data_IF_077074948880
#
_entry.id   IF_077074948880
#
_cell.length_a   1.000
_cell.length_b   1.000
_cell.length_c   1.000
_cell.angle_alpha   90.00
_cell.angle_beta   90.00
_cell.angle_gamma   90.00
#
_symmetry.space_group_name_H-M   'P 1'
#
loop_
_entity.id
_entity.type
_entity.pdbx_description
1 polymer ?
#
# COMPACT_ATOMS: atom_id res chain seq x y z
N UNK A 1 3.20 48.04 10.56
CA UNK A 1 2.39 47.20 9.52
C UNK A 1 2.80 46.20 9.78
N UNK A 2 1.59 45.27 9.92
CA UNK A 2 1.05 44.51 10.49
C UNK A 2 0.53 43.50 8.97
N UNK A 3 1.34 42.26 8.86
CA UNK A 3 0.97 41.45 8.25
C UNK A 3 0.28 40.28 8.45
N UNK A 4 -1.21 40.18 7.75
CA UNK A 4 -2.49 39.98 8.34
C UNK A 4 -1.95 38.09 7.73
N UNK A 5 -2.64 37.06 8.35
CA UNK A 5 -2.53 35.46 7.99
C UNK A 5 -2.57 35.74 6.74
N UNK A 6 -1.77 34.80 5.97
CA UNK A 6 -1.78 34.08 4.60
C UNK A 6 -2.63 32.94 4.72
N UNK A 7 -3.77 32.91 3.91
CA UNK A 7 -4.79 32.25 3.73
C UNK A 7 -4.45 31.01 2.76
N UNK A 8 -4.24 29.43 3.21
CA UNK A 8 -3.58 28.85 2.27
C UNK A 8 -4.73 28.12 1.34
N UNK A 9 -4.41 28.78 0.11
CA UNK A 9 -4.99 27.91 -0.71
C UNK A 9 -5.57 26.39 -0.85
N UNK A 10 -6.31 26.21 -0.60
CA UNK A 10 -6.52 24.83 -0.53
C UNK A 10 -6.55 24.63 -2.33
N UNK A 11 -6.36 24.32 -3.03
CA UNK A 11 -5.90 23.25 -4.38
C UNK A 11 -7.41 23.05 -4.62
N UNK A 12 -8.60 23.32 -5.59
CA UNK A 12 -10.11 22.89 -5.51
C UNK A 12 -9.84 21.31 -5.41
N UNK A 13 -10.01 20.35 -5.03
CA UNK A 13 -10.03 19.06 -5.41
C UNK A 13 -10.98 19.23 -6.95
N UNK A 14 -10.94 18.40 -7.71
CA UNK A 14 -11.54 18.37 -9.44
C UNK A 14 -13.16 17.92 -8.34
N UNK A 15 -14.01 18.86 -9.04
CA UNK A 15 -15.49 18.36 -8.74
C UNK A 15 -15.91 16.97 -8.79
N UNK A 16 -16.62 16.82 -7.61
CA UNK A 16 -17.41 15.36 -7.61
C UNK A 16 -18.31 15.92 -8.45
N UNK A 17 -18.09 15.00 -9.29
CA UNK A 17 -19.26 14.26 -10.50
C UNK A 17 -20.12 13.85 -9.96
N UNK A 18 -21.07 13.93 -9.08
CA UNK A 18 -22.62 13.28 -8.84
C UNK A 18 -22.62 12.17 -9.46
N UNK A 19 -22.43 10.68 -9.07
CA UNK A 19 -22.98 9.59 -10.16
C UNK A 19 -24.76 9.89 -10.12
N UNK A 20 -25.28 11.21 -10.67
CA UNK A 20 -27.19 10.61 -10.84
C UNK A 20 -27.69 9.38 -11.33
N UNK A 21 -26.63 8.57 -11.90
CA UNK A 21 -26.68 7.32 -12.52
C UNK A 21 -27.10 6.04 -11.45
N UNK A 22 -27.89 5.63 -11.74
CA UNK A 22 -28.48 4.53 -11.14
C UNK A 22 -27.60 2.99 -10.92
N UNK A 23 -26.85 3.21 -11.08
CA UNK A 23 -25.70 1.55 -11.30
C UNK A 23 -24.75 0.88 -9.64
N UNK A 24 -25.09 0.03 -9.98
CA UNK A 24 -24.69 -1.03 -9.14
C UNK A 24 -23.52 -1.55 -10.14
N UNK A 25 -22.32 -1.89 -9.17
CA UNK A 25 -21.53 -2.81 -9.46
C UNK A 25 -21.36 -4.31 -9.38
N UNK A 26 -20.60 -5.14 -10.39
CA UNK A 26 -20.16 -6.63 -9.74
C UNK A 26 -18.66 -6.62 -10.17
N UNK A 27 -18.19 -7.06 -8.76
CA UNK A 27 -16.61 -7.31 -9.43
C UNK A 27 -16.48 -8.59 -9.46
N UNK A 28 -15.74 -9.65 -10.41
CA UNK A 28 -15.92 -10.51 -10.59
C UNK A 28 -14.25 -11.20 -10.07
N UNK A 29 -14.06 -11.76 -8.84
CA UNK A 29 -13.51 -12.31 -7.83
C UNK A 29 -13.18 -13.82 -7.87
N UNK A 30 -14.02 -14.64 -8.28
CA UNK A 30 -13.75 -15.86 -7.66
C UNK A 30 -13.22 -17.31 -8.68
N UNK A 31 -11.97 -16.31 -9.64
CA UNK A 31 -11.27 -17.07 -10.39
C UNK A 31 -10.13 -17.90 -9.63
N UNK A 32 -9.75 -19.28 -10.01
CA UNK A 32 -8.73 -20.16 -9.18
C UNK A 32 -6.98 -19.28 -9.38
N UNK A 33 -7.19 -18.28 -10.45
CA UNK A 33 -5.76 -17.80 -10.69
C UNK A 33 -4.27 -18.51 -10.66
N UNK A 34 -4.89 -20.10 -11.36
CA UNK A 34 -3.69 -21.06 -11.20
C UNK A 34 -2.30 -20.58 -11.85
N UNK A 35 -2.64 -19.57 -12.76
CA UNK A 35 -1.23 -19.17 -13.83
C UNK A 35 -0.47 -18.22 -12.52
N UNK A 36 -0.60 -17.85 -11.32
CA UNK A 36 -0.05 -17.31 -10.12
C UNK A 36 0.77 -18.64 -9.74
N UNK A 37 0.46 -19.68 -9.55
CA UNK A 37 1.48 -20.81 -9.14
C UNK A 37 1.34 -20.58 -7.26
N UNK A 38 0.56 -19.58 -6.82
CA UNK A 38 0.65 -18.98 -5.43
C UNK A 38 -0.72 -19.85 -4.75
N UNK A 39 -1.06 -20.14 -3.07
CA UNK A 39 -1.94 -20.63 -2.59
C UNK A 39 -2.68 -19.48 -2.13
N UNK A 40 -2.05 -17.88 -2.15
CA UNK A 40 -3.22 -16.54 -2.01
C UNK A 40 -4.15 -16.49 -3.17
N UNK A 41 -5.04 -16.31 -2.96
CA UNK A 41 -6.38 -15.89 -3.71
C UNK A 41 -5.73 -14.86 -4.92
N UNK A 42 -5.84 -14.76 -6.56
CA UNK A 42 -5.07 -13.75 -7.23
C UNK A 42 -5.43 -12.65 -6.87
N UNK A 43 -6.56 -12.11 -6.69
CA UNK A 43 -6.66 -10.94 -6.05
C UNK A 43 -6.88 -10.32 -4.95
N UNK A 44 -6.04 -10.84 -3.73
CA UNK A 44 -5.13 -10.94 -3.07
C UNK A 44 -3.86 -10.40 -3.03
N UNK A 45 -2.94 -10.81 -3.95
CA UNK A 45 -1.97 -10.00 -4.47
C UNK A 45 -1.61 -9.03 -4.08
N UNK A 46 -0.42 -8.47 -3.87
CA UNK A 46 -0.36 -6.51 -3.52
C UNK A 46 0.61 -6.38 -4.50
N UNK A 47 0.36 -4.80 -5.30
CA UNK A 47 0.78 -4.64 -6.14
C UNK A 47 1.31 -3.48 -5.59
N UNK A 48 2.30 -2.38 -5.38
CA UNK A 48 2.68 -0.91 -4.80
C UNK A 48 1.71 -0.52 -3.85
N UNK A 49 1.67 -1.95 -3.00
CA UNK A 49 1.44 -1.58 -1.39
C UNK A 49 -0.19 -1.89 -1.20
N UNK A 50 -0.79 -1.87 -2.42
CA UNK A 50 -2.32 -2.36 -2.00
C UNK A 50 -2.84 -3.45 -2.71
N UNK A 51 -3.44 -4.01 -2.43
CA UNK A 51 -4.21 -5.74 -3.40
C UNK A 51 -5.00 -5.22 -4.36
N UNK A 52 -5.07 -6.09 -5.08
CA UNK A 52 -5.33 -6.21 -6.77
C UNK A 52 -7.10 -5.97 -6.42
N UNK A 53 -7.92 -6.10 -5.98
CA UNK A 53 -9.50 -5.88 -5.84
C UNK A 53 -9.20 -4.31 -5.08
N UNK A 54 -8.47 -4.04 -4.67
CA UNK A 54 -8.65 -2.73 -3.77
C UNK A 54 -8.98 -1.72 -5.07
N UNK A 55 -7.99 -1.94 -6.15
CA UNK A 55 -7.82 -0.72 -7.37
C UNK A 55 -9.30 -0.93 -8.11
N UNK A 56 -9.96 -2.03 -8.02
CA UNK A 56 -11.23 -2.17 -8.67
C UNK A 56 -12.26 -1.37 -7.80
N UNK A 57 -12.18 -1.82 -6.46
CA UNK A 57 -12.97 -0.95 -5.65
C UNK A 57 -13.33 0.45 -5.05
N UNK A 58 -11.49 1.07 -5.41
CA UNK A 58 -11.15 2.65 -5.32
C UNK A 58 -11.60 3.42 -6.47
N UNK A 59 -11.76 2.62 -7.79
CA UNK A 59 -12.12 3.21 -9.13
C UNK A 59 -13.60 3.68 -9.14
N UNK A 60 -14.71 2.95 -8.56
CA UNK A 60 -15.76 2.74 -8.17
C UNK A 60 -16.49 3.25 -6.73
N UNK A 61 -15.20 3.69 -6.36
CA UNK A 61 -15.38 4.62 -4.47
C UNK A 61 -17.07 5.46 -4.61
N UNK A 62 -17.46 5.75 -5.54
CA UNK A 62 -18.69 7.06 -5.80
C UNK A 62 -19.71 6.12 -5.76
N UNK A 63 -19.37 4.78 -5.96
CA UNK A 63 -21.00 4.11 -6.56
C UNK A 63 -20.97 2.83 -5.08
N UNK A 64 -22.35 3.33 -4.28
CA UNK A 64 -22.89 2.57 -3.46
C UNK A 64 -23.31 1.81 -3.33
N UNK A 65 -23.68 0.87 -4.54
CA UNK A 65 -24.29 -0.47 -4.61
C UNK A 65 -23.28 -1.64 -5.33
N UNK A 66 -22.38 -1.97 -4.08
CA UNK A 66 -21.14 -3.21 -4.72
C UNK A 66 -21.38 -4.23 -4.50
N UNK A 67 -21.23 -5.26 -5.17
CA UNK A 67 -21.04 -7.23 -5.13
C UNK A 67 -20.28 -7.46 -5.44
N UNK A 68 -19.27 -8.49 -4.91
CA UNK A 68 -18.31 -9.33 -5.18
C UNK A 68 -18.62 -10.55 -5.15
N UNK A 69 -18.51 -11.49 -6.40
CA UNK A 69 -18.43 -12.55 -7.08
C UNK A 69 -17.16 -12.93 -6.50
N UNK A 70 -17.54 -13.69 -5.41
CA UNK A 70 -16.15 -14.97 -4.57
C UNK A 70 -16.38 -16.34 -5.17
N UNK A 71 -15.08 -17.44 -4.94
CA UNK A 71 -15.24 -18.22 -5.35
C UNK A 71 -14.14 -19.27 -4.85
N UNK A 72 -12.70 -19.60 -5.31
CA UNK A 72 -11.49 -20.08 -4.89
C UNK A 72 -11.32 -19.36 -3.65
N UNK A 73 -11.04 -19.49 -2.14
CA UNK A 73 -10.91 -19.19 -1.11
C UNK A 73 -11.72 -18.02 -0.75
N UNK A 74 -12.74 -18.13 -1.02
CA UNK A 74 -13.95 -16.85 -0.48
C UNK A 74 -14.00 -16.36 0.84
N UNK A 75 -13.54 -17.48 1.93
CA UNK A 75 -13.28 -16.89 3.15
C UNK A 75 -12.27 -15.98 2.93
N UNK A 76 -11.21 -15.86 2.55
CA UNK A 76 -9.85 -15.31 2.74
C UNK A 76 -10.46 -14.23 1.83
N UNK A 77 -11.17 -14.09 0.87
CA UNK A 77 -11.33 -12.86 0.03
C UNK A 77 -12.75 -11.65 0.52
N UNK A 78 -13.54 -12.53 1.37
CA UNK A 78 -14.50 -12.12 2.18
C UNK A 78 -14.04 -10.59 3.71
N UNK A 79 -12.79 -11.83 3.92
CA UNK A 79 -12.52 -11.68 5.36
C UNK A 79 -11.01 -10.29 4.95
N UNK A 80 -10.80 -10.53 3.76
CA UNK A 80 -9.67 -8.70 3.41
C UNK A 80 -10.52 -7.60 2.43
N UNK A 81 -11.90 -7.86 2.72
CA UNK A 81 -12.56 -6.42 2.26
C UNK A 81 -13.85 -5.90 2.98
N UNK A 82 -13.90 -4.79 3.08
CA UNK A 82 -14.85 -4.19 3.91
C UNK A 82 -16.06 -5.04 4.55
N UNK A 83 -16.56 -4.77 5.28
CA UNK A 83 -18.11 -5.73 5.70
C UNK A 83 -19.35 -4.60 4.94
N UNK A 84 -19.06 -3.65 4.23
CA UNK A 84 -20.16 -3.07 3.42
C UNK A 84 -20.47 -3.74 2.05
N UNK A 85 -19.50 -4.34 1.46
CA UNK A 85 -19.20 -5.29 0.04
C UNK A 85 -20.90 -6.13 0.43
N UNK A 86 -21.37 -6.62 -0.28
CA UNK A 86 -22.42 -7.61 -1.14
C UNK A 86 -21.81 -8.44 -1.83
N UNK A 87 -21.39 -9.76 -0.56
CA UNK A 87 -20.39 -10.96 -1.06
C UNK A 87 -21.85 -12.41 -1.65
N UNK A 88 -21.49 -12.62 -2.91
CA UNK A 88 -21.85 -13.48 -4.01
C UNK A 88 -21.10 -15.04 -3.89
N UNK A 89 -21.35 -16.09 -3.32
CA UNK A 89 -20.23 -17.14 -3.82
C UNK A 89 -20.82 -18.14 -4.88
N UNK A 90 -19.82 -18.41 -6.12
CA UNK A 90 -19.62 -18.90 -6.90
C UNK A 90 -19.24 -20.54 -6.43
N UNK A 91 -19.69 -21.24 -5.91
CA UNK A 91 -19.10 -22.32 -5.61
C UNK A 91 -18.83 -23.47 -6.68
N UNK A 92 -18.96 -23.15 -7.88
CA UNK A 92 -18.46 -24.25 -9.39
C UNK A 92 -18.36 -22.57 -9.94
N UNK A 93 -16.98 -23.13 -10.28
CA UNK A 93 -16.17 -21.56 -11.54
C UNK A 93 -16.32 -22.19 -12.72
N UNK A 94 -17.95 -22.12 -13.45
CA UNK A 94 -18.12 -22.42 -14.52
C UNK A 94 -18.39 -21.31 -15.45
N UNK A 95 -17.06 -20.54 -15.40
CA UNK A 95 -17.01 -19.01 -16.22
C UNK A 95 -17.60 -17.65 -16.04
N UNK A 96 -17.69 -16.61 -16.45
CA UNK A 96 -17.67 -15.51 -16.14
C UNK A 96 -19.29 -15.10 -16.25
N UNK A 97 -19.63 -16.04 -17.28
CA UNK A 97 -21.58 -15.62 -17.40
C UNK A 97 -21.96 -16.26 -15.92
N UNK A 98 -21.72 -17.44 -15.91
CA UNK A 98 -22.21 -18.33 -14.79
C UNK A 98 -22.07 -17.53 -13.47
N UNK A 99 -20.90 -16.30 -12.97
CA UNK A 99 -20.56 -15.39 -11.81
C UNK A 99 -21.80 -14.59 -11.87
N UNK A 100 -22.25 -14.15 -13.17
CA UNK A 100 -23.22 -13.24 -13.28
C UNK A 100 -24.57 -13.87 -13.16
N UNK A 101 -25.08 -15.41 -13.66
CA UNK A 101 -26.05 -15.79 -13.58
C UNK A 101 -26.36 -16.01 -11.84
N UNK A 102 -25.87 -16.54 -11.08
CA UNK A 102 -26.05 -16.92 -9.57
C UNK A 102 -26.29 -15.80 -8.90
N UNK A 103 -25.67 -14.22 -9.56
CA UNK A 103 -25.98 -13.48 -8.70
C UNK A 103 -27.55 -12.52 -9.04
N UNK A 104 -28.31 -13.23 -9.90
CA UNK A 104 -29.45 -13.39 -10.30
C UNK A 104 -30.15 -13.94 -9.06
N UNK A 105 -30.01 -14.80 -8.46
CA UNK A 105 -30.61 -15.58 -7.30
C UNK A 105 -30.35 -14.74 -6.01
N UNK A 106 -29.13 -14.09 -5.81
CA UNK A 106 -29.35 -13.30 -4.59
C UNK A 106 -30.05 -12.70 -4.77
N UNK A 107 -30.60 -12.33 -2.92
CA UNK A 107 -31.94 -11.82 -2.62
C UNK A 107 -31.79 -10.67 -3.39
N UNK A 108 -30.64 -10.25 -2.48
CA UNK A 108 -30.30 -8.47 -1.99
C UNK A 108 -30.15 -7.87 -3.95
N UNK A 109 -29.38 -8.86 -4.41
CA UNK A 109 -29.30 -7.94 -6.36
C UNK A 109 -30.68 -8.00 -6.76
N UNK A 110 -31.71 -9.23 -6.62
CA UNK A 110 -33.12 -9.19 -7.20
C UNK A 110 -33.97 -7.82 -6.63
N UNK A 111 -33.43 -7.54 -5.44
CA UNK A 111 -34.30 -5.96 -4.75
C UNK A 111 -33.55 -4.58 -5.25
N UNK A 112 -32.63 -5.11 -5.64
CA UNK A 112 -31.82 -3.87 -6.62
C UNK A 112 -32.26 -3.25 -7.26
N UNK A 113 -32.27 -1.31 -7.34
CA UNK A 113 -33.05 -0.53 -8.68
C UNK A 113 -32.52 -0.13 -9.09
N UNK A 114 -31.65 -0.50 -9.39
CA UNK A 114 -30.27 -0.27 -10.12
C UNK A 114 -30.76 -0.50 -11.78
N UNK A 115 -30.61 0.76 -12.74
CA UNK A 115 -30.71 0.57 -14.28
C UNK A 115 -29.75 -0.46 -14.89
N UNK A 116 -28.37 0.02 -14.38
CA UNK A 116 -26.99 -0.37 -15.09
C UNK A 116 -26.32 -1.38 -14.28
N UNK A 117 -25.87 -2.20 -14.88
CA UNK A 117 -24.75 -3.09 -13.83
C UNK A 117 -23.21 -2.92 -14.68
N UNK A 118 -22.77 -2.40 -13.87
CA UNK A 118 -21.13 -2.22 -14.25
C UNK A 118 -20.78 -3.80 -13.77
N UNK A 119 -19.83 -4.38 -14.34
CA UNK A 119 -18.97 -5.37 -14.33
C UNK A 119 -17.63 -5.34 -14.74
N UNK A 120 -17.03 -5.76 -13.57
CA UNK A 120 -15.50 -5.41 -13.50
C UNK A 120 -14.65 -6.67 -12.75
N UNK A 121 -13.20 -6.99 -14.14
CA UNK A 121 -12.46 -8.27 -13.09
C UNK A 121 -11.72 -7.71 -11.66
N UNK A 122 -11.81 -7.95 -10.56
CA UNK A 122 -10.84 -7.76 -9.73
C UNK A 122 -9.44 -7.58 -9.65
N UNK A 123 -8.54 -8.29 -10.99
CA UNK A 123 -7.03 -7.70 -11.32
C UNK A 123 -6.82 -7.06 -11.80
N UNK A 124 -7.52 -6.03 -12.34
CA UNK A 124 -7.28 -5.03 -13.33
C UNK A 124 -6.81 -3.51 -12.95
N UNK A 125 -5.70 -3.40 -11.80
CA UNK A 125 -4.98 -2.27 -11.23
C UNK A 125 -5.03 -0.82 -12.23
N UNK A 126 -5.03 -1.10 -12.78
CA UNK A 126 -4.15 0.53 -13.56
C UNK A 126 -5.59 1.08 -14.58
N UNK A 127 -7.15 -0.15 -13.99
CA UNK A 127 -8.28 0.79 -14.55
C UNK A 127 -8.09 2.77 -14.01
N UNK A 128 -8.70 3.62 -15.12
CA UNK A 128 -9.04 4.87 -14.68
C UNK A 128 -10.49 4.93 -14.50
N UNK A 129 -10.88 5.49 -13.35
CA UNK A 129 -12.23 5.66 -12.89
C UNK A 129 -12.94 6.82 -14.04
N UNK A 130 -11.93 7.64 -14.93
CA UNK A 130 -12.81 8.22 -16.18
C UNK A 130 -13.40 7.69 -17.34
N UNK A 131 -12.51 6.62 -17.25
CA UNK A 131 -13.17 5.32 -18.60
C UNK A 131 -14.10 4.54 -18.29
N UNK A 132 -14.64 4.74 -16.96
CA UNK A 132 -15.54 3.87 -16.42
C UNK A 132 -16.59 4.63 -16.53
N UNK A 133 -16.57 6.09 -15.95
CA UNK A 133 -17.34 6.93 -16.18
C UNK A 133 -18.08 7.43 -17.42
N UNK A 134 -16.78 7.23 -18.41
CA UNK A 134 -17.11 7.69 -19.72
C UNK A 134 -17.91 6.61 -20.60
N UNK A 135 -17.79 5.00 -19.79
CA UNK A 135 -18.76 4.04 -20.53
C UNK A 135 -20.21 4.15 -19.87
N UNK A 136 -20.20 3.78 -18.67
CA UNK A 136 -21.60 4.06 -18.55
C UNK A 136 -22.42 5.21 -18.85
N UNK A 137 -22.04 6.42 -19.18
CA UNK A 137 -22.60 8.11 -19.57
C UNK A 137 -22.86 7.57 -21.04
N UNK A 138 -21.98 6.84 -22.10
CA UNK A 138 -22.07 6.53 -23.28
C UNK A 138 -23.12 5.98 -23.31
N UNK A 139 -23.26 4.26 -22.53
CA UNK A 139 -23.76 3.39 -22.52
C UNK A 139 -25.66 4.49 -22.10
N UNK A 140 -25.68 4.73 -21.28
CA UNK A 140 -26.81 5.21 -20.89
C UNK A 140 -27.05 6.71 -21.45
N UNK A 141 -26.59 7.44 -22.18
CA UNK A 141 -26.76 8.36 -23.33
C UNK A 141 -27.52 8.09 -24.33
N UNK A 142 -26.85 6.74 -24.90
CA UNK A 142 -27.29 6.16 -26.13
C UNK A 142 -28.49 5.04 -25.84
N UNK A 143 -29.13 4.89 -24.34
CA UNK A 143 -29.90 3.53 -24.07
C UNK A 143 -29.67 2.83 -24.93
N UNK A 144 -27.87 2.13 -24.94
CA UNK A 144 -27.66 0.70 -25.51
C UNK A 144 -27.93 -0.45 -24.40
N UNK A 145 -28.01 -1.67 -24.48
CA UNK A 145 -28.15 -2.36 -24.30
C UNK A 145 -26.69 -3.11 -23.50
N UNK A 146 -25.27 -2.95 -23.84
CA UNK A 146 -24.45 -3.28 -23.76
C UNK A 146 -23.56 -2.18 -24.01
N UNK A 147 -22.51 -1.59 -22.99
CA UNK A 147 -21.27 -1.27 -23.26
C UNK A 147 -20.21 -1.80 -22.98
N UNK A 148 -19.05 -1.65 -23.62
CA UNK A 148 -17.63 -2.34 -23.22
C UNK A 148 -16.45 -1.41 -23.28
N UNK A 149 -15.35 -1.91 -22.85
CA UNK A 149 -14.07 -1.24 -22.85
C UNK A 149 -13.15 -1.68 -24.00
N UNK A 150 -12.50 -1.32 -24.74
CA UNK A 150 -11.04 -2.25 -25.69
C UNK A 150 -10.29 -1.13 -25.56
N UNK A 151 -8.78 -2.19 -26.23
CA UNK A 151 -7.70 -1.52 -26.36
C UNK A 151 -7.25 -2.47 -27.09
N UNK A 152 -6.13 -1.52 -28.42
CA UNK A 152 -5.34 -1.94 -28.77
C UNK A 152 -3.87 -2.30 -28.35
N UNK A 153 -3.46 -3.70 -28.34
CA UNK A 153 -2.39 -3.72 -27.52
C UNK A 153 -1.52 -4.38 -28.75
N UNK A 154 0.13 -4.23 -28.02
CA UNK A 154 0.48 -4.83 -28.91
C UNK A 154 1.06 -6.19 -28.46
N UNK A 155 0.23 -7.08 -27.68
CA UNK A 155 0.33 -8.25 -27.70
C UNK A 155 -0.81 -9.02 -27.34
N UNK A 156 -1.83 -9.23 -27.97
CA UNK A 156 -2.88 -9.78 -27.53
C UNK A 156 -3.15 -10.96 -26.83
N UNK A 157 -2.12 -11.66 -26.66
CA UNK A 157 -1.82 -12.95 -26.80
C UNK A 157 -2.49 -13.43 -25.18
N UNK A 158 -3.58 -14.06 -24.88
CA UNK A 158 -4.44 -14.85 -23.63
C UNK A 158 -5.79 -13.74 -23.60
N UNK A 159 -5.74 -12.73 -24.75
CA UNK A 159 -7.12 -12.03 -24.30
C UNK A 159 -8.39 -12.42 -25.47
N UNK A 160 -9.40 -11.84 -25.05
CA UNK A 160 -10.57 -12.00 -25.98
C UNK A 160 -10.76 -10.98 -27.22
N UNK A 161 -10.27 -11.37 -28.08
CA UNK A 161 -10.53 -10.76 -29.84
C UNK A 161 -11.47 -10.22 -29.99
N UNK A 162 -11.83 -8.89 -30.28
CA UNK A 162 -12.71 -7.69 -30.83
C UNK A 162 -12.95 -8.04 -31.87
N UNK A 163 -13.58 -8.59 -32.81
CA UNK A 163 -14.19 -8.56 -34.33
C UNK A 163 -15.52 -7.76 -34.92
N UNK A 164 -15.07 -6.55 -35.22
CA UNK A 164 -16.41 -5.60 -36.12
C UNK A 164 -16.11 -6.06 -37.65
N UNK A 165 -17.37 -6.68 -37.89
CA UNK A 165 -17.74 -6.89 -39.53
C UNK A 165 -19.19 -6.59 -39.86
N UNK A 166 -19.18 -5.73 -41.16
CA UNK A 166 -20.94 -6.28 -41.67
C UNK A 166 -21.83 -5.36 -40.29
N UNK A 167 -21.50 -4.18 -39.91
CA UNK A 167 -22.00 -3.33 -38.73
C UNK A 167 -22.53 -4.78 -37.41
N UNK A 168 -21.93 -5.66 -36.98
CA UNK A 168 -21.93 -6.87 -36.13
C UNK A 168 -20.40 -6.90 -35.31
N UNK A 169 -20.73 -7.17 -34.28
CA UNK A 169 -19.35 -7.13 -33.00
C UNK A 169 -19.18 -8.53 -32.78
N UNK A 170 -18.13 -9.39 -32.84
CA UNK A 170 -17.91 -10.36 -31.83
C UNK A 170 -16.46 -10.28 -31.21
N UNK A 171 -16.90 -10.97 -30.03
CA UNK A 171 -15.47 -10.67 -29.13
C UNK A 171 -15.41 -12.65 -28.88
N UNK A 172 -14.34 -13.04 -29.42
CA UNK A 172 -13.59 -14.52 -29.64
C UNK A 172 -12.70 -14.50 -28.36
N UNK A 173 -12.62 -15.53 -27.44
CA UNK A 173 -11.73 -16.17 -26.50
C UNK A 173 -10.33 -16.59 -27.37
N UNK A 174 -9.22 -16.47 -26.80
CA UNK A 174 -8.19 -16.65 -27.19
C UNK A 174 -8.06 -18.62 -27.21
N UNK A 175 -8.70 -18.97 -26.91
CA UNK A 175 -8.77 -20.42 -27.01
C UNK A 175 -9.55 -20.67 -28.22
N UNK A 176 -10.58 -20.06 -28.69
CA UNK A 176 -11.48 -20.47 -29.47
C UNK A 176 -10.62 -19.36 -31.04
N UNK A 177 -9.90 -18.86 -31.12
CA UNK A 177 -9.72 -17.89 -31.90
C UNK A 177 -9.36 -18.76 -33.35
N UNK A 178 -9.10 -18.32 -34.00
CA UNK A 178 -8.48 -19.38 -35.76
C UNK A 178 -7.56 -18.23 -35.62
N UNK A 179 -6.49 -18.74 -36.65
CA UNK A 179 -5.24 -18.46 -36.73
C UNK A 179 -5.62 -17.14 -37.17
N UNK A 180 -6.31 -16.14 -37.93
CA UNK A 180 -6.60 -15.24 -38.48
C UNK A 180 -6.65 -14.20 -37.27
N UNK A 181 -7.98 -14.39 -36.16
CA UNK A 181 -8.91 -14.26 -35.83
C UNK A 181 -7.53 -13.31 -34.17
N UNK A 182 -6.61 -14.30 -34.04
CA UNK A 182 -5.24 -14.52 -33.42
C UNK A 182 -4.30 -13.01 -33.63
N UNK A 183 -4.63 -12.50 -34.77
CA UNK A 183 -3.57 -11.62 -35.30
C UNK A 183 -4.77 -10.10 -35.35
N UNK A 184 -5.61 -10.43 -34.88
CA UNK A 184 -6.70 -8.80 -34.13
C UNK A 184 -5.51 -8.40 -33.23
N UNK A 185 -5.50 -7.27 -33.25
CA UNK A 185 -4.79 -6.59 -32.19
C UNK A 185 -5.90 -5.60 -31.19
N UNK A 186 -7.07 -5.82 -31.76
CA UNK A 186 -8.25 -4.96 -30.80
C UNK A 186 -8.65 -5.91 -29.53
N UNK A 187 -8.71 -6.02 -28.39
CA UNK A 187 -9.21 -6.69 -27.20
C UNK A 187 -9.86 -6.41 -26.54
N UNK A 188 -10.88 -6.97 -25.80
CA UNK A 188 -11.68 -6.76 -24.73
C UNK A 188 -10.62 -7.18 -23.62
N UNK A 189 -11.55 -5.78 -22.79
CA UNK A 189 -10.90 -5.57 -21.36
C UNK A 189 -11.45 -6.76 -20.56
N UNK A 190 -12.81 -7.44 -20.70
CA UNK A 190 -13.72 -7.87 -19.41
C UNK A 190 -14.26 -6.78 -18.51
N UNK A 191 -14.43 -5.25 -18.88
CA UNK A 191 -15.22 -4.59 -18.15
C UNK A 191 -16.21 -4.06 -19.23
N UNK A 192 -17.46 -4.06 -18.47
CA UNK A 192 -18.70 -4.32 -18.86
C UNK A 192 -19.80 -2.81 -18.05
N UNK A 193 -20.57 -2.56 -19.36
CA UNK A 193 -21.98 -1.84 -18.60
C UNK A 193 -23.15 -2.57 -19.47
N UNK A 194 -24.11 -3.12 -18.71
CA UNK A 194 -25.27 -3.60 -19.32
C UNK A 194 -26.31 -2.76 -18.65
N UNK A 195 -27.10 -3.07 -19.69
CA UNK A 195 -28.91 -2.45 -19.14
C UNK A 195 -28.92 -3.93 -18.48
N UNK A 196 -29.64 -3.50 -16.98
CA UNK A 196 -30.18 -4.54 -16.29
C UNK A 196 -31.21 -4.86 -16.51
N UNK A 197 -32.03 -4.66 -17.56
CA UNK A 197 -33.40 -5.53 -18.10
C UNK A 197 -32.87 -6.59 -18.78
N UNK A 198 -31.94 -5.80 -19.93
CA UNK A 198 -31.04 -7.43 -20.54
C UNK A 198 -30.53 -8.06 -20.24
N UNK A 199 -29.32 -7.69 -19.51
CA UNK A 199 -28.72 -8.61 -18.54
C UNK A 199 -29.67 -10.04 -18.15
N UNK A 200 -30.71 -9.64 -17.45
CA UNK A 200 -31.44 -10.48 -16.79
C UNK A 200 -32.59 -11.24 -17.62
N UNK A 201 -32.42 -10.54 -19.19
CA UNK A 201 -33.70 -11.98 -20.14
C UNK A 201 -32.72 -12.51 -20.36
N UNK A 202 -31.53 -12.27 -21.09
CA UNK A 202 -30.59 -12.70 -21.67
C UNK A 202 -29.90 -13.98 -21.09
N UNK A 203 -28.94 -13.74 -19.94
CA UNK A 203 -28.07 -14.35 -19.07
C UNK A 203 -28.06 -16.10 -19.10
N UNK A 204 -29.32 -16.38 -19.16
CA UNK A 204 -29.66 -17.68 -19.34
C UNK A 204 -29.85 -18.18 -20.07
N UNK A 205 -29.76 -17.66 -21.46
CA UNK A 205 -28.99 -18.29 -22.56
C UNK A 205 -28.08 -18.69 -22.88
N UNK A 206 -27.38 -18.18 -22.41
CA UNK A 206 -25.93 -18.36 -22.14
C UNK A 206 -25.56 -20.04 -22.67
N UNK A 207 -24.70 -20.42 -23.18
CA UNK A 207 -24.36 -21.76 -23.47
C UNK A 207 -22.62 -22.33 -23.46
N UNK A 208 -22.66 -23.60 -23.43
CA UNK A 208 -21.47 -24.03 -22.90
C UNK A 208 -20.49 -24.36 -24.03
N UNK A 209 -20.85 -23.97 -25.63
CA UNK A 209 -20.31 -24.64 -26.75
C UNK A 209 -19.53 -24.12 -27.06
N UNK A 210 -18.03 -23.95 -26.19
CA UNK A 210 -17.03 -23.43 -26.52
C UNK A 210 -15.88 -24.37 -26.24
N UNK A 211 -14.76 -23.91 -26.30
CA UNK A 211 -13.08 -24.67 -26.46
C UNK A 211 -12.79 -24.83 -24.31
N UNK A 212 -13.49 -24.24 -23.76
CA UNK A 212 -13.70 -24.45 -22.52
C UNK A 212 -14.68 -24.73 -21.74
N UNK A 213 -15.44 -25.37 -22.13
CA UNK A 213 -16.66 -25.71 -21.36
C UNK A 213 -17.31 -24.81 -20.51
N UNK A 214 -17.72 -23.58 -20.57
CA UNK A 214 -17.66 -22.75 -19.67
C UNK A 214 -18.89 -21.52 -20.23
N UNK A 215 -19.81 -20.75 -19.54
CA UNK A 215 -20.51 -19.69 -19.69
C UNK A 215 -19.76 -18.50 -20.16
N UNK A 216 -19.81 -17.92 -21.19
CA UNK A 216 -18.86 -16.98 -21.55
C UNK A 216 -20.13 -15.60 -21.60
N UNK A 217 -19.66 -14.81 -20.38
CA UNK A 217 -20.20 -13.41 -20.62
C UNK A 217 -20.23 -12.61 -22.11
N UNK A 218 -19.00 -12.82 -22.76
CA UNK A 218 -18.50 -12.40 -23.98
C UNK A 218 -19.86 -12.46 -24.96
N UNK A 219 -20.58 -13.78 -24.65
CA UNK A 219 -21.34 -13.97 -25.50
C UNK A 219 -23.02 -13.44 -25.43
N UNK A 220 -22.96 -12.63 -24.61
CA UNK A 220 -24.19 -11.75 -24.47
C UNK A 220 -24.34 -10.47 -25.72
N UNK A 221 -22.81 -10.27 -26.18
CA UNK A 221 -22.66 -9.47 -27.45
C UNK A 221 -23.27 -10.20 -28.58
N UNK A 222 -22.72 -11.48 -29.10
CA UNK A 222 -23.78 -12.18 -29.63
C UNK A 222 -25.17 -12.11 -29.91
N UNK A 223 -25.44 -12.27 -28.76
CA UNK A 223 -27.27 -12.21 -28.30
C UNK A 223 -27.83 -10.62 -28.70
N UNK A 224 -26.79 -9.71 -28.32
CA UNK A 224 -27.25 -8.61 -28.79
C UNK A 224 -27.38 -8.45 -30.27
N UNK A 225 -26.60 -8.66 -30.77
CA UNK A 225 -26.87 -8.27 -31.93
C UNK A 225 -27.96 -9.28 -33.34
N UNK A 226 -27.48 -10.29 -32.45
CA UNK A 226 -28.76 -11.06 -33.41
C UNK A 226 -30.38 -10.27 -32.77
N UNK A 227 -30.65 -9.58 -31.65
CA UNK A 227 -31.67 -8.70 -31.17
C UNK A 227 -31.77 -7.11 -31.99
N UNK A 228 -30.67 -7.15 -32.88
CA UNK A 228 -30.71 -5.77 -33.07
C UNK A 228 -30.63 -4.37 -31.70
N UNK A 229 -30.11 -5.21 -30.86
CA UNK A 229 -29.54 -4.08 -29.84
C UNK A 229 -28.72 -3.26 -29.84
N UNK A 230 -28.36 -2.32 -29.56
CA UNK A 230 -27.39 -1.52 -29.74
C UNK A 230 -26.15 -1.66 -28.98
N UNK A 231 -24.47 -1.55 -29.29
CA UNK A 231 -23.55 -1.75 -28.37
C UNK A 231 -22.78 -0.76 -28.53
N UNK A 232 -22.16 -0.15 -27.37
CA UNK A 232 -21.34 0.82 -27.56
C UNK A 232 -19.47 0.48 -27.18
N UNK A 233 -18.69 0.64 -27.76
CA UNK A 233 -17.74 0.52 -27.73
C UNK A 233 -16.70 1.27 -27.21
N UNK A 234 -15.89 1.30 -26.21
CA UNK A 234 -14.91 2.81 -25.40
C UNK A 234 -13.68 2.42 -25.93
N UNK A 235 -12.64 2.62 -26.67
CA UNK A 235 -11.82 2.27 -26.70
C UNK A 235 -10.66 3.12 -25.51
N UNK A 236 -10.00 2.42 -24.74
CA UNK A 236 -9.00 2.69 -24.16
C UNK A 236 -7.74 2.56 -24.18
N UNK A 237 -6.55 3.06 -23.02
CA UNK A 237 -4.99 3.16 -23.32
C UNK A 237 -4.94 1.56 -22.86
N UNK A 238 -3.75 0.72 -23.82
CA UNK A 238 -3.48 -0.50 -23.51
C UNK A 238 -2.86 -0.85 -21.22
N UNK A 239 -2.82 0.15 -20.92
CA UNK A 239 -2.70 0.40 -19.50
C UNK A 239 -3.70 0.31 -18.49
N UNK A 240 -4.55 0.79 -19.14
CA UNK A 240 -6.06 0.69 -18.53
C UNK A 240 -6.49 -0.42 -17.76
N UNK A 241 -6.07 -1.37 -19.08
CA UNK A 241 -7.59 -2.61 -19.03
C UNK A 241 -5.85 -3.89 -18.91
N UNK A 242 -4.73 -3.30 -18.68
CA UNK A 242 -4.07 -4.52 -18.45
C UNK A 242 -3.95 -5.50 -16.69
N UNK A 243 -4.67 -6.79 -17.46
CA UNK A 243 -5.30 -8.16 -16.67
C UNK A 243 -3.96 -8.69 -15.67
N UNK A 244 -3.77 -8.99 -14.78
CA UNK A 244 -2.46 -10.02 -14.19
C UNK A 244 -3.28 -11.16 -13.82
N UNK A 245 -2.38 -11.80 -14.27
CA UNK A 245 -2.51 -13.68 -14.42
C UNK A 245 -1.20 -14.39 -13.98
N UNK A 246 0.18 -13.56 -13.50
CA UNK A 246 1.07 -14.31 -13.30
C UNK A 246 1.85 -12.80 -12.64
N UNK A 247 3.01 -13.53 -11.32
CA UNK A 247 4.18 -13.20 -11.18
C UNK A 247 4.57 -12.09 -12.21
N UNK A 248 5.31 -12.37 -13.51
CA UNK A 248 5.82 -11.60 -14.54
C UNK A 248 4.56 -10.55 -14.74
N UNK A 249 3.83 -10.35 -15.46
CA UNK A 249 2.66 -9.33 -15.29
C UNK A 249 2.30 -8.59 -14.11
N UNK A 250 2.46 -9.02 -12.98
CA UNK A 250 2.09 -8.28 -11.72
C UNK A 250 3.49 -7.73 -11.55
N UNK A 251 4.86 -7.84 -11.60
CA UNK A 251 5.73 -7.00 -11.47
C UNK A 251 6.05 -5.98 -12.79
N UNK A 252 5.34 -6.25 -14.09
CA UNK A 252 5.27 -5.29 -14.91
C UNK A 252 4.54 -4.20 -14.57
N UNK A 253 3.08 -4.49 -14.09
CA UNK A 253 2.26 -3.58 -13.70
C UNK A 253 2.57 -2.65 -12.65
N UNK A 254 3.22 -3.49 -11.37
CA UNK A 254 4.11 -2.63 -10.21
C UNK A 254 5.48 -1.48 -10.58
N UNK A 255 5.71 -2.22 -11.75
CA UNK A 255 6.70 -1.15 -12.48
C UNK A 255 6.16 0.16 -13.00
N UNK A 256 5.32 0.18 -13.81
CA UNK A 256 4.41 0.89 -14.40
C UNK A 256 3.77 1.87 -13.60
N UNK A 257 3.29 1.13 -12.16
CA UNK A 257 2.33 2.21 -11.23
C UNK A 257 3.19 2.74 -10.49
N UNK A 258 4.69 2.71 -10.45
CA UNK A 258 5.69 2.43 -9.46
C UNK A 258 6.34 4.12 -10.54
N UNK A 259 6.44 4.12 -11.85
CA UNK A 259 6.58 5.43 -12.51
C UNK A 259 5.68 6.11 -12.54
N UNK A 260 4.26 6.14 -12.69
CA UNK A 260 3.23 6.67 -12.63
C UNK A 260 3.33 7.22 -11.07
N UNK A 261 3.31 7.00 -10.22
CA UNK A 261 3.43 7.70 -8.56
C UNK A 261 4.92 8.21 -8.14
N UNK A 262 5.88 8.05 -8.65
CA UNK A 262 7.58 8.74 -9.09
C UNK A 262 7.28 9.65 -9.66
N UNK A 263 6.59 9.72 -10.81
CA UNK A 263 6.28 11.09 -12.31
C UNK A 263 5.27 12.26 -11.40
N UNK A 264 4.04 11.81 -10.33
CA UNK A 264 3.36 12.56 -9.60
C UNK A 264 3.83 12.89 -8.46
N UNK A 265 4.63 12.43 -8.17
CA UNK A 265 5.80 13.49 -6.77
C UNK A 265 6.50 14.27 -7.55
N UNK A 266 7.36 14.02 -8.61
CA UNK A 266 7.97 14.65 -9.42
C UNK A 266 7.14 16.48 -9.56
N UNK A 267 6.01 15.84 -10.45
CA UNK A 267 5.32 16.99 -10.62
C UNK A 267 4.74 17.98 -9.54
N UNK A 268 4.37 17.63 -8.31
CA UNK A 268 4.45 18.10 -6.90
C UNK A 268 5.41 18.60 -6.27
N UNK A 269 6.71 18.32 -6.93
CA UNK A 269 7.70 19.07 -6.27
C UNK A 269 8.59 18.22 -5.25
N UNK A 270 8.12 17.00 -5.64
CA UNK A 270 9.84 16.24 -4.73
C UNK A 270 10.79 15.66 -5.83
N UNK A 271 11.91 15.60 -5.28
CA UNK A 271 13.15 15.57 -5.97
C UNK A 271 13.42 13.86 -5.82
N UNK A 272 13.69 13.17 -6.66
CA UNK A 272 14.33 12.27 -6.70
C UNK A 272 15.39 11.85 -7.18
N UNK A 273 16.75 11.59 -6.60
CA UNK A 273 17.91 11.51 -6.81
C UNK A 273 18.01 10.00 -8.24
N UNK A 274 17.21 9.06 -7.73
CA UNK A 274 17.58 8.14 -8.78
C UNK A 274 16.10 7.51 -8.41
N UNK A 275 15.30 7.62 -9.69
CA UNK A 275 13.89 7.13 -9.66
C UNK A 275 13.80 5.64 -9.50
N UNK A 276 14.68 5.06 -10.23
CA UNK A 276 14.75 4.04 -11.15
C UNK A 276 15.20 2.64 -9.70
N UNK A 277 15.74 3.20 -8.74
CA UNK A 277 16.13 2.61 -7.73
C UNK A 277 15.18 2.69 -6.16
N UNK A 278 14.63 3.57 -6.26
CA UNK A 278 13.64 4.11 -5.69
C UNK A 278 12.14 3.15 -5.67
N UNK A 279 11.34 2.48 -4.60
CA UNK A 279 10.60 2.04 -4.49
C UNK A 279 9.41 2.57 -3.38
N UNK A 280 8.11 3.09 -4.18
CA UNK A 280 7.23 3.64 -2.74
C UNK A 280 5.79 3.01 -3.56
N UNK A 281 5.27 2.57 -2.58
CA UNK A 281 3.79 2.41 -2.48
C UNK A 281 2.84 3.67 -2.56
N UNK A 282 1.73 3.44 -3.26
CA UNK A 282 0.55 3.85 -3.97
C UNK A 282 0.10 4.64 -2.47
N UNK A 283 0.20 4.19 -1.75
CA UNK A 283 -0.41 4.73 -0.30
C UNK A 283 0.70 6.03 0.74
N UNK A 284 1.74 6.10 0.01
CA UNK A 284 2.73 6.78 0.30
C UNK A 284 2.33 8.20 0.25
N UNK A 285 2.29 8.78 1.00
CA UNK A 285 2.33 10.52 1.02
C UNK A 285 3.67 11.44 1.12
N UNK A 286 4.19 12.00 0.01
CA UNK A 286 5.35 12.82 0.16
C UNK A 286 5.25 14.40 -0.01
N UNK A 287 5.36 15.22 1.38
CA UNK A 287 5.08 16.82 0.36
C UNK A 287 5.84 17.35 -0.12
N UNK A 288 5.73 18.46 -0.82
CA UNK A 288 6.74 19.28 -1.68
C UNK A 288 7.86 19.57 -0.69
N UNK A 289 9.41 19.79 -1.76
CA UNK A 289 10.16 20.06 -1.48
C UNK A 289 11.05 18.90 -1.11
N UNK A 290 10.92 18.12 -0.52
CA UNK A 290 11.50 16.50 0.31
C UNK A 290 12.47 16.41 -0.70
N UNK A 291 13.31 15.44 -0.62
CA UNK A 291 14.69 15.32 -1.69
C UNK A 291 14.89 13.64 -1.05
N UNK A 292 14.63 12.41 -1.99
CA UNK A 292 14.39 11.08 -1.58
C UNK A 292 16.02 10.51 -2.90
N UNK A 293 16.99 10.13 -1.92
CA UNK A 293 17.54 9.76 -2.50
C UNK A 293 17.66 8.53 -2.86
N UNK A 294 18.93 7.61 -3.79
CA UNK A 294 18.97 6.29 -4.22
C UNK A 294 18.57 5.00 -3.07
N UNK A 295 18.29 4.15 -3.74
CA UNK A 295 18.01 3.17 -2.88
C UNK A 295 17.28 3.13 -1.78
N UNK A 296 16.16 4.53 -1.65
CA UNK A 296 15.16 4.38 -0.56
C UNK A 296 13.98 3.43 -0.98
N UNK A 297 13.23 3.04 0.16
CA UNK A 297 12.24 2.10 0.22
C UNK A 297 11.23 3.06 1.05
N UNK A 298 10.03 3.14 -0.03
CA UNK A 298 8.69 3.91 1.78
C UNK A 298 7.67 3.17 1.15
N UNK A 299 7.46 2.95 2.41
CA UNK A 299 6.07 1.38 2.13
C UNK A 299 4.75 2.04 3.11
N UNK A 300 3.79 1.03 3.06
CA UNK A 300 2.47 0.99 3.89
C UNK A 300 2.04 2.74 3.78
N UNK A 301 1.34 3.12 4.83
CA UNK A 301 1.05 4.61 5.03
C UNK A 301 2.09 4.98 5.65
N UNK A 302 3.00 5.54 4.93
CA UNK A 302 4.09 6.38 5.03
C UNK A 302 4.01 7.97 4.69
N UNK A 303 3.57 9.18 5.35
CA UNK A 303 3.44 9.92 5.32
C UNK A 303 5.01 11.22 5.94
N UNK A 304 5.57 11.82 4.61
CA UNK A 304 6.89 12.66 4.61
C UNK A 304 6.37 13.59 4.44
N UNK A 305 6.65 14.48 5.67
CA UNK A 305 6.73 16.07 5.07
C UNK A 305 7.13 17.01 4.51
N UNK A 306 7.17 17.88 4.64
CA UNK A 306 8.20 19.02 3.40
C UNK A 306 9.68 18.99 3.90
N UNK A 307 10.45 19.77 2.79
CA UNK A 307 11.65 19.81 2.88
C UNK A 307 12.29 18.54 3.80
N UNK A 308 12.32 17.52 3.43
CA UNK A 308 12.70 16.24 3.86
C UNK A 308 13.40 15.99 3.63
N UNK A 309 14.88 15.15 4.01
CA UNK A 309 16.14 14.82 3.02
C UNK A 309 16.15 13.05 3.60
N UNK A 310 15.26 12.01 2.83
CA UNK A 310 15.29 11.09 2.45
C UNK A 310 16.10 9.93 2.07
N UNK A 311 17.12 9.14 2.53
CA UNK A 311 18.24 8.30 2.05
C UNK A 311 19.56 8.68 1.88
N UNK A 312 20.67 8.22 1.36
CA UNK A 312 20.13 6.84 0.34
C UNK A 312 20.38 5.52 1.36
N UNK A 313 19.40 4.39 0.82
CA UNK A 313 19.33 3.34 1.66
C UNK A 313 18.68 3.30 2.92
N UNK A 314 17.46 4.77 2.54
CA UNK A 314 16.45 4.55 3.80
C UNK A 314 15.07 3.57 3.38
N UNK A 315 14.26 2.72 4.38
CA UNK A 315 13.68 1.64 4.61
C UNK A 315 12.86 2.99 5.65
N UNK A 316 11.37 3.13 5.18
CA UNK A 316 10.23 3.57 6.13
C UNK A 316 8.99 2.46 5.81
N UNK A 317 8.45 2.40 6.88
CA UNK A 317 7.33 1.68 6.66
C UNK A 317 6.26 1.92 7.42
N UNK A 318 4.97 2.32 7.48
CA UNK A 318 4.02 2.50 8.04
C UNK A 318 4.44 3.87 9.07
N UNK A 319 5.24 4.77 8.43
CA UNK A 319 5.75 5.70 9.77
C UNK A 319 5.56 7.18 9.38
N UNK A 320 5.81 8.41 10.27
CA UNK A 320 4.93 9.63 9.79
C UNK A 320 6.62 10.13 10.35
N UNK A 321 7.23 11.36 9.36
CA UNK A 321 8.13 11.73 8.90
C UNK A 321 7.72 13.42 9.11
N UNK A 322 8.26 14.26 10.31
CA UNK A 322 7.81 15.52 10.27
C UNK A 322 8.84 16.38 9.33
N UNK A 323 8.36 17.48 9.36
CA UNK A 323 9.17 18.71 8.17
C UNK A 323 10.38 19.06 8.57
N UNK A 324 11.01 18.99 7.44
CA UNK A 324 12.85 18.84 7.66
C UNK A 324 14.10 18.05 8.36
N UNK A 325 12.86 16.80 8.53
CA UNK A 325 14.00 15.57 8.88
C UNK A 325 15.13 15.08 7.84
N UNK A 326 15.82 14.20 8.58
CA UNK A 326 16.68 13.65 7.61
C UNK A 326 17.44 12.32 8.37
N UNK A 327 16.57 11.56 6.84
CA UNK A 327 16.86 9.85 7.39
C UNK A 327 17.88 9.32 6.41
N UNK A 328 18.85 8.64 7.05
CA UNK A 328 20.15 8.21 6.31
C UNK A 328 20.48 6.85 6.54
N UNK A 329 20.15 6.01 5.32
CA UNK A 329 20.86 4.67 5.72
C UNK A 329 20.16 3.98 7.16
N UNK A 330 18.81 4.01 7.11
CA UNK A 330 18.47 3.95 8.41
C UNK A 330 17.04 2.88 7.91
N UNK A 331 16.90 2.23 8.84
CA UNK A 331 15.22 1.71 8.91
C UNK A 331 14.10 2.29 10.03
N UNK A 332 13.15 2.90 9.86
CA UNK A 332 12.02 3.31 10.28
C UNK A 332 10.35 2.67 10.10
N UNK A 333 9.80 1.79 11.46
CA UNK A 333 9.05 1.08 11.27
C UNK A 333 7.65 1.38 12.61
N UNK A 334 6.45 1.84 12.15
CA UNK A 334 5.66 1.66 12.76
C UNK A 334 5.90 3.05 13.83
N UNK A 335 6.24 3.94 13.64
CA UNK A 335 6.75 4.87 14.28
C UNK A 335 6.54 6.40 13.85
N UNK A 336 6.79 7.49 14.51
CA UNK A 336 6.38 8.56 14.45
C UNK A 336 7.94 9.67 15.06
N UNK A 337 8.24 10.49 13.84
CA UNK A 337 9.09 10.98 13.83
C UNK A 337 8.59 12.84 13.52
N UNK A 338 8.88 13.75 14.99
CA UNK A 338 8.40 14.92 14.51
C UNK A 338 9.65 15.50 13.80
N UNK A 339 9.70 17.40 13.27
CA UNK A 339 10.15 17.91 12.45
C UNK A 339 11.41 18.44 13.13
N UNK A 340 12.53 18.00 12.05
CA UNK A 340 13.92 18.31 12.73
C UNK A 340 14.57 17.17 12.82
N UNK A 341 13.57 15.88 12.90
CA UNK A 341 14.68 14.57 13.50
C UNK A 341 15.70 14.40 12.38
N UNK A 342 16.67 13.90 13.19
CA UNK A 342 18.44 13.43 12.29
C UNK A 342 18.55 12.05 12.80
N UNK A 343 18.50 11.14 12.02
CA UNK A 343 18.15 9.50 12.17
C UNK A 343 19.52 9.26 11.18
N UNK A 344 20.36 8.03 12.12
CA UNK A 344 20.91 7.75 10.83
C UNK A 344 22.28 8.10 10.94
N UNK A 345 23.41 7.55 10.27
CA UNK A 345 23.38 6.07 9.85
C UNK A 345 23.23 5.23 10.41
N UNK A 346 22.81 3.93 9.65
CA UNK A 346 22.85 2.75 10.19
C UNK A 346 22.17 3.08 11.90
N UNK A 347 20.47 3.70 12.01
CA UNK A 347 19.96 3.46 13.22
C UNK A 347 18.45 2.42 12.48
N UNK A 348 18.00 2.15 13.56
CA UNK A 348 16.75 1.26 14.09
C UNK A 348 15.91 1.88 14.55
N UNK A 349 14.90 2.36 13.88
CA UNK A 349 13.35 3.07 14.82
C UNK A 349 12.78 1.87 14.58
N UNK A 350 12.32 1.37 15.79
CA UNK A 350 11.50 0.33 15.77
C UNK A 350 10.11 0.66 16.69
N UNK A 351 9.05 -0.62 15.99
CA UNK A 351 7.61 -0.25 15.96
C UNK A 351 7.17 0.52 17.50
N UNK A 352 6.41 1.56 17.73
CA UNK A 352 6.03 2.20 18.61
C UNK A 352 6.66 3.47 19.20
N UNK A 353 7.87 3.64 18.59
CA UNK A 353 8.58 4.50 18.77
C UNK A 353 8.32 5.91 18.74
N UNK A 354 8.31 7.10 19.26
CA UNK A 354 7.79 8.72 18.90
C UNK A 354 8.61 9.52 19.51
N UNK A 355 9.36 10.28 18.24
CA UNK A 355 10.57 11.13 18.95
C UNK A 355 10.45 12.66 18.76
N UNK A 356 10.49 13.17 19.34
CA UNK A 356 9.91 14.69 19.24
C UNK A 356 10.49 15.35 18.46
N UNK A 357 10.59 16.68 18.05
CA UNK A 357 11.22 18.04 17.64
C UNK A 357 12.37 17.60 17.91
N UNK A 358 13.05 18.03 17.02
CA UNK A 358 14.92 17.77 16.81
C UNK A 358 15.71 16.73 17.40
N UNK A 359 15.29 15.48 17.73
CA UNK A 359 15.74 14.62 18.23
C UNK A 359 16.59 13.49 17.40
N UNK A 360 18.34 13.55 17.48
CA UNK A 360 19.11 12.99 17.16
C UNK A 360 18.99 11.55 17.54
N UNK A 361 19.26 10.37 16.54
CA UNK A 361 19.06 9.32 16.74
C UNK A 361 20.18 8.69 16.33
N UNK A 362 21.46 8.64 16.35
CA UNK A 362 22.97 8.47 15.57
C UNK A 362 23.42 7.21 14.99
N UNK A 363 24.41 6.54 14.72
CA UNK A 363 25.00 5.62 13.95
C UNK A 363 24.78 4.57 15.25
N UNK A 364 24.36 3.11 14.79
CA UNK A 364 24.28 1.99 15.15
C UNK A 364 23.55 1.79 16.64
N UNK A 365 22.49 3.03 16.86
CA UNK A 365 21.41 3.43 17.46
C UNK A 365 19.81 2.46 17.35
N UNK A 366 19.11 1.93 18.10
CA UNK A 366 18.01 1.55 18.36
C UNK A 366 16.69 1.99 19.56
N UNK A 367 16.12 2.47 18.74
CA UNK A 367 14.37 2.89 19.96
C UNK A 367 13.48 1.66 19.93
N UNK A 368 12.61 1.00 20.72
CA UNK A 368 11.66 0.43 20.56
C UNK A 368 10.12 0.99 21.74
N UNK A 369 9.43 0.72 21.37
CA UNK A 369 8.16 1.28 22.20
C UNK A 369 8.71 2.27 23.25
N UNK A 370 9.19 3.48 22.77
CA UNK A 370 9.98 4.73 23.35
C UNK A 370 9.37 6.12 22.82
N UNK A 371 9.02 6.79 23.91
CA UNK A 371 8.96 8.28 23.94
C UNK A 371 10.12 9.45 23.77
N UNK A 372 10.60 9.80 23.10
CA UNK A 372 11.82 10.56 23.17
C UNK A 372 11.63 12.09 22.82
N UNK A 373 11.70 13.04 24.46
CA UNK A 373 11.34 14.09 24.26
C UNK A 373 12.44 15.44 23.36
N UNK A 374 12.21 15.91 22.84
CA UNK A 374 12.46 17.30 22.29
C UNK A 374 13.95 17.54 22.59
N UNK A 375 14.63 17.72 21.37
CA UNK A 375 15.88 18.05 21.20
C UNK A 375 16.96 16.68 22.07
N UNK A 376 16.31 15.45 22.39
CA UNK A 376 16.96 14.38 22.85
C UNK A 376 17.78 14.03 22.31
N UNK A 377 19.43 13.43 22.53
CA UNK A 377 20.14 13.20 21.44
C UNK A 377 20.16 11.59 21.96
N UNK A 378 20.91 10.69 21.23
CA UNK A 378 21.08 8.94 21.15
C UNK A 378 21.97 8.83 20.08
N UNK A 379 23.20 9.13 19.98
CA UNK A 379 24.31 9.46 19.16
C UNK A 379 24.88 8.49 18.84
N UNK A 380 25.21 7.22 19.46
CA UNK A 380 26.13 5.90 19.05
C UNK A 380 26.00 4.99 19.85
N UNK A 381 25.83 3.38 19.06
CA UNK A 381 25.60 2.72 19.49
C UNK A 381 24.67 1.90 21.40
N UNK A 382 23.91 2.64 20.59
CA UNK A 382 23.00 2.69 22.38
C UNK A 382 21.76 2.06 21.83
N UNK A 383 21.01 1.48 22.85
CA UNK A 383 19.38 0.60 22.67
C UNK A 383 18.75 1.27 23.64
N UNK A 384 17.51 2.02 23.30
CA UNK A 384 16.44 2.87 24.14
C UNK A 384 14.87 1.74 23.71
N UNK A 385 14.77 0.85 24.54
CA UNK A 385 13.53 -0.17 24.47
C UNK A 385 12.51 0.20 25.81
N UNK A 386 11.36 0.26 25.22
CA UNK A 386 10.01 0.43 27.06
C UNK A 386 10.44 1.50 27.83
N UNK A 387 10.91 2.55 26.99
CA UNK A 387 11.57 3.46 27.71
C UNK A 387 10.80 5.25 27.68
N UNK A 388 10.77 5.94 28.63
CA UNK A 388 9.92 7.85 28.10
C UNK A 388 11.40 8.29 28.47
N UNK A 389 12.17 9.37 27.48
CA UNK A 389 13.10 9.84 27.90
C UNK A 389 12.30 11.66 27.79
N UNK A 390 12.86 12.57 28.53
CA UNK A 390 12.33 13.97 28.47
C UNK A 390 13.38 14.37 27.74
N UNK A 391 12.89 16.30 27.62
CA UNK A 391 13.06 17.18 26.86
C UNK A 391 14.73 17.21 26.80
N UNK A 392 15.73 17.24 26.01
CA UNK A 392 17.47 17.57 26.31
C UNK A 392 18.39 16.78 26.90
N UNK A 393 17.39 15.01 26.70
CA UNK A 393 18.29 14.40 27.22
C UNK A 393 19.47 14.02 26.87
N UNK A 394 20.97 13.32 27.27
CA UNK A 394 21.83 12.97 26.23
C UNK A 394 21.94 11.48 27.00
N UNK A 395 22.06 10.68 26.04
CA UNK A 395 22.11 8.91 26.10
C UNK A 395 23.38 8.50 25.42
N UNK A 396 24.50 8.29 26.03
CA UNK A 396 25.50 8.10 25.54
C UNK A 396 25.93 6.97 24.80
N UNK A 397 27.25 6.87 24.12
CA UNK A 397 27.62 5.78 23.61
C UNK A 397 27.58 4.64 24.60
N UNK A 398 26.97 3.30 23.78
CA UNK A 398 27.04 2.04 24.66
C UNK A 398 26.36 2.01 25.96
N UNK A 399 25.00 3.07 26.25
CA UNK A 399 23.99 3.09 26.76
C UNK A 399 22.85 2.23 26.63
N UNK A 400 22.56 1.48 27.76
CA UNK A 400 21.45 0.51 27.20
C UNK A 400 20.29 0.48 28.60
N UNK A 401 18.52 0.69 28.09
CA UNK A 401 17.60 0.32 28.63
C UNK A 401 17.99 -1.27 29.10
N UNK A 402 17.86 -2.00 30.10
CA UNK A 402 17.84 -2.90 30.17
C UNK A 402 15.98 -3.69 31.07
N UNK A 403 15.49 -3.48 29.82
CA UNK A 403 14.05 -3.37 30.04
C UNK A 403 13.58 -4.65 30.11
N UNK A 404 14.37 -6.35 29.66
CA UNK A 404 13.85 -7.38 29.75
C UNK A 404 14.25 -8.15 31.45
N UNK A 405 13.49 -8.86 32.07
CA UNK A 405 14.38 -9.20 33.45
C UNK A 405 13.92 -11.09 33.09
N UNK A 406 13.32 -11.46 32.08
CA UNK A 406 13.79 -12.84 31.36
C UNK A 406 12.28 -13.61 31.38
N UNK A 407 11.31 -12.78 31.88
CA UNK A 407 9.43 -13.09 31.91
C UNK A 407 9.01 -11.31 31.38
N UNK A 408 9.07 -10.59 31.65
CA UNK A 408 8.67 -9.12 31.60
C UNK A 408 9.13 -7.93 31.10
N UNK A 409 8.84 -7.10 30.53
CA UNK A 409 9.45 -5.62 30.59
C UNK A 409 8.95 -4.90 31.41
N UNK A 410 9.78 -3.67 31.69
CA UNK A 410 9.82 -2.98 32.60
C UNK A 410 10.08 -1.75 32.08
N UNK A 411 9.73 -0.07 32.57
CA UNK A 411 9.99 1.06 31.87
C UNK A 411 11.14 1.38 33.02
N UNK A 412 11.72 2.29 31.70
CA UNK A 412 12.57 3.62 32.02
C UNK A 412 12.31 4.59 31.96
N UNK A 413 12.36 5.33 32.88
CA UNK A 413 11.90 6.66 33.07
C UNK A 413 13.15 7.47 33.26
N UNK A 414 13.05 8.47 32.16
CA UNK A 414 14.79 9.57 31.99
C UNK A 414 13.75 11.01 31.75
N UNK A 415 14.37 12.08 33.44
CA UNK A 415 13.76 13.51 32.68
C UNK A 415 14.22 14.50 32.36
N UNK A 416 13.25 15.64 32.30
CA UNK A 416 14.50 15.96 31.18
C UNK A 416 15.74 16.73 31.57
N UNK A 417 17.13 16.79 30.68
CA UNK A 417 18.17 17.64 31.07
C UNK A 417 19.09 16.15 31.35
N UNK A 418 18.51 15.22 31.60
CA UNK A 418 19.65 14.43 32.33
C UNK A 418 20.51 13.86 31.67
N UNK A 419 21.62 13.65 31.89
CA UNK A 419 22.76 13.19 31.28
C UNK A 419 23.29 11.41 31.20
N UNK A 420 22.71 10.80 30.85
CA UNK A 420 23.27 9.34 30.92
C UNK A 420 24.97 9.25 30.10
N UNK A 421 26.30 8.52 30.72
CA UNK A 421 27.51 8.01 30.12
C UNK A 421 27.43 7.19 29.04
N UNK A 422 28.28 6.87 28.39
CA UNK A 422 29.05 6.14 27.91
C UNK A 422 28.36 4.92 29.00
N UNK A 423 28.54 3.75 28.05
CA UNK A 423 28.56 2.33 28.73
C UNK A 423 27.73 1.84 29.81
N UNK A 424 26.34 2.70 30.64
CA UNK A 424 26.01 2.65 31.30
C UNK A 424 24.29 2.18 30.64
N UNK A 425 24.43 0.48 31.83
CA UNK A 425 23.43 -0.17 31.99
C UNK A 425 22.09 0.25 33.01
N UNK A 426 20.69 0.92 32.42
CA UNK A 426 19.43 1.09 33.34
C UNK A 426 19.01 -0.11 33.51
N UNK A 427 18.98 -0.86 34.68
CA UNK A 427 17.94 -1.86 35.01
C UNK A 427 17.01 -1.45 35.34
N UNK A 428 15.65 -1.34 34.45
CA UNK A 428 14.34 -1.33 34.48
C UNK A 428 13.76 -2.13 35.82
N UNK A 429 12.50 -1.61 36.34
CA UNK A 429 12.34 0.26 36.66
C UNK A 429 12.98 0.67 37.38
N UNK A 430 13.89 1.90 36.65
CA UNK A 430 14.39 2.65 37.28
C UNK A 430 13.92 4.00 36.77
N UNK A 431 14.07 5.26 37.54
CA UNK A 431 13.73 6.49 37.17
C UNK A 431 15.03 7.32 37.76
N UNK A 432 15.33 8.42 36.40
CA UNK A 432 16.49 9.22 36.26
C UNK A 432 16.23 10.35 36.25
N UNK A 433 15.74 11.20 37.25
CA UNK A 433 15.80 12.14 37.64
C UNK A 433 15.94 13.61 36.91
N UNK A 434 15.51 14.69 36.67
CA UNK A 434 15.70 16.06 35.84
C UNK A 434 17.33 16.48 36.42
N UNK A 435 17.77 16.64 35.06
CA UNK A 435 18.86 17.83 35.10
C UNK A 435 20.42 16.50 36.05
N UNK A 436 19.75 15.33 36.24
CA UNK A 436 20.86 14.31 36.91
C UNK A 436 22.01 13.87 36.00
N UNK A 437 22.74 13.52 36.46
CA UNK A 437 24.20 12.51 35.72
C UNK A 437 24.34 11.14 36.05
N UNK A 438 24.35 10.31 35.08
CA UNK A 438 25.01 8.98 35.46
C UNK A 438 26.46 8.81 35.06
N UNK A 439 26.91 8.43 36.00
CA UNK A 439 28.97 8.18 35.91
C UNK A 439 28.81 7.26 34.35
N UNK A 440 29.52 7.30 33.48
CA UNK A 440 30.35 6.44 32.42
C UNK A 440 30.92 4.84 33.19
N UNK A 441 29.96 3.90 32.37
CA UNK A 441 30.21 2.33 32.96
C UNK A 441 29.34 1.74 34.12
N UNK A 442 28.71 2.45 34.49
CA UNK A 442 28.01 1.79 35.51
C UNK A 442 26.61 1.35 35.11
N UNK A 443 26.13 0.44 36.29
CA UNK A 443 25.15 -0.15 36.27
C UNK A 443 24.01 0.27 37.62
N UNK A 444 22.79 0.83 37.52
CA UNK A 444 21.74 1.97 37.83
C UNK A 444 20.58 0.54 38.16
N UNK A 445 20.48 0.19 39.21
CA UNK A 445 19.27 -0.74 39.79
C UNK A 445 18.25 0.11 40.67
N UNK A 446 18.70 1.55 40.72
CA UNK A 446 17.86 2.41 41.89
C UNK A 446 17.84 3.74 41.20
N UNK A 447 16.63 4.16 41.30
CA UNK A 447 15.96 5.77 41.29
C UNK A 447 17.41 6.81 42.18
N UNK A 448 17.39 7.53 40.44
CA UNK A 448 18.75 8.69 40.97
C UNK A 448 17.52 9.96 40.90
N UNK A 449 18.24 10.62 41.70
CA UNK A 449 17.34 11.99 42.30
C UNK A 449 17.53 13.23 41.81
N UNK A 450 16.52 13.94 41.32
CA UNK A 450 16.90 15.08 40.11
C UNK A 450 18.76 16.11 40.93
N UNK A 451 19.06 16.38 39.85
CA UNK A 451 20.62 16.93 40.05
C UNK A 451 21.29 16.19 40.77
N UNK A 452 21.38 14.93 40.87
CA UNK A 452 21.75 13.55 41.66
C UNK A 452 23.23 13.37 40.56
N UNK A 453 24.10 12.82 40.87
CA UNK A 453 25.36 11.99 40.03
C UNK A 453 24.95 10.26 40.65
N UNK A 454 24.53 10.15 39.38
CA UNK A 454 24.43 8.12 39.81
C UNK A 454 25.99 7.50 39.05
N UNK A 455 26.28 6.89 40.61
CA UNK A 455 27.31 6.51 39.98
C UNK A 455 27.66 4.99 40.66
N UNK A 456 28.23 3.91 39.91
CA UNK A 456 28.10 2.93 40.62
C UNK A 456 29.35 1.76 39.53
N UNK A 457 30.37 1.57 40.15
CA UNK A 457 31.86 1.22 39.55
C UNK A 457 32.77 0.79 40.45
N UNK A 458 33.49 -0.25 40.06
CA UNK A 458 34.71 -0.60 41.24
C UNK A 458 36.03 0.16 41.04
N UNK A 459 36.71 0.29 42.20
CA UNK A 459 38.12 1.28 42.23
C UNK A 459 39.02 1.00 40.87
N UNK A 460 40.00 1.15 39.62
CA UNK A 460 40.72 0.77 39.36
C UNK A 460 42.01 0.23 39.67
N UNK A 461 42.48 -0.72 39.14
CA UNK A 461 43.65 -1.31 39.82
C UNK A 461 44.60 -1.67 38.92
N UNK A 462 45.91 -1.12 38.95
CA UNK A 462 46.83 -1.03 37.92
C UNK A 462 47.45 -2.22 38.36
N UNK A 463 47.75 -3.16 37.30
CA UNK A 463 49.14 -4.08 37.84
C UNK A 463 50.09 -4.24 37.36
N UNK A 464 50.95 -3.36 37.58
CA UNK A 464 52.60 -3.35 37.34
C UNK A 464 53.20 -4.58 36.87
N UNK A 465 53.45 -4.62 35.67
CA UNK A 465 54.72 -5.75 35.48
C UNK A 465 53.92 -6.78 34.97
N UNK A 466 52.57 -6.74 34.44
CA UNK A 466 51.32 -7.63 33.89
C UNK A 466 52.41 -8.61 32.66
N UNK A 467 52.72 -8.18 31.96
CA UNK A 467 52.61 -7.97 30.80
C UNK A 467 53.95 -8.79 30.54
N UNK A 468 55.13 -8.01 31.83
CA UNK A 468 56.53 -9.21 31.41
C UNK A 468 56.27 -10.41 32.69
N UNK A 469 55.25 -10.80 33.36
CA UNK A 469 54.96 -11.80 34.13
C UNK A 469 54.16 -13.10 33.22
N UNK A 470 53.39 -12.64 32.04
CA UNK A 470 53.01 -13.34 30.72
C UNK A 470 53.72 -13.84 29.93
N UNK A 471 55.32 -13.18 29.39
CA UNK A 471 55.72 -13.47 28.79
C UNK A 471 57.36 -14.37 29.22
N UNK A 472 56.94 -14.57 30.70
CA UNK A 472 57.58 -15.75 31.65
C UNK A 472 57.15 -17.12 31.39
N UNK A 473 55.72 -17.00 31.00
CA UNK A 473 54.75 -18.58 31.31
C UNK A 473 54.41 -19.11 29.83
N UNK A 474 54.74 -18.32 28.71
CA UNK A 474 54.96 -18.96 27.01
C UNK A 474 57.03 -18.62 26.92
#
# INVERSE_FOLDING_TARGET
MGFGPIVEGSSPSPPAINFEMNVSVVILAAGKGTRMKSNLPKVLHSVSGKKLISYALEVIEDINTKYVVVGHEAKQVMEALPESINFVIQEEQKGTGHAISILLEDKKFADDTSEYILVLPGDVPMINSNDIKNLIKKVSDSSSSIGFLTSKVSNPFGYGRVIQQNSQIKIVEEKDCTEEERLVDEINSGIYCFEKEFLFQQINNLNTSNAQGEFYITDLIGIANNEKKDIVIVQVEEDSIRGINSMGQLNEVEDALLKQTIQQFMDEGVYFQDPTSTYIDSTVKISSGTKVYANSHLKGETEIGPDCEIGPNAQINNSKVGQGSKILNSVVDDSIIDAGGQIGPFAHIRPGSELGENVKVGAFAETKKSKIGKGSKIPHLAYVGDAELGTGVNFSAGAITVNYDGKNKHKTEIEDGAFIGSDVMLVAPVTIGKESMIGAGSVITKDVPSKALGIERNDQKNIEGYMDRKKKND
#
